data_IF_968954490236
#
_entry.id   IF_968954490236
#
_cell.length_a   1.000
_cell.length_b   1.000
_cell.length_c   1.000
_cell.angle_alpha   90.00
_cell.angle_beta   90.00
_cell.angle_gamma   90.00
#
_symmetry.space_group_name_H-M   'P 1'
#
loop_
_entity.id
_entity.type
_entity.pdbx_description
1 polymer ?
#
# COMPACT_ATOMS: atom_id res chain seq x y z
N UNK A 1 -13.06 -2.87 -9.63
CA UNK A 1 -13.49 -1.91 -9.61
C UNK A 1 -13.94 -1.63 -8.29
N UNK A 2 -13.25 -0.54 -7.29
CA UNK A 2 -13.44 -0.18 -5.71
C UNK A 2 -15.10 0.11 -5.63
N UNK A 3 -15.40 -1.03 -4.71
CA UNK A 3 -16.43 -0.40 -4.19
C UNK A 3 -16.39 0.93 -3.30
N UNK A 4 -15.76 1.94 -3.16
CA UNK A 4 -15.82 2.42 -1.96
C UNK A 4 -16.94 3.10 -1.32
N UNK A 5 -18.48 2.79 -1.46
CA UNK A 5 -19.55 3.13 -0.48
C UNK A 5 -20.26 1.72 0.27
N UNK A 6 -19.18 0.27 -0.09
CA UNK A 6 -19.38 -0.57 0.45
C UNK A 6 -18.85 -0.34 1.58
N UNK A 7 -17.00 -0.16 0.77
CA UNK A 7 -16.17 0.43 2.11
C UNK A 7 -16.40 1.35 3.18
N UNK A 8 -17.23 2.62 2.65
CA UNK A 8 -17.37 3.18 4.01
C UNK A 8 -18.53 2.57 5.10
N UNK A 9 -19.43 1.93 4.27
CA UNK A 9 -20.49 1.02 5.28
C UNK A 9 -19.91 0.24 6.21
N UNK A 10 -18.77 -0.56 5.66
CA UNK A 10 -17.72 -1.70 6.56
C UNK A 10 -17.15 -0.84 7.79
N UNK A 11 -16.35 0.33 6.98
CA UNK A 11 -15.43 1.23 8.28
C UNK A 11 -16.61 1.67 9.12
N UNK A 12 -17.60 2.09 8.46
CA UNK A 12 -19.07 2.60 10.21
C UNK A 12 -19.11 1.41 10.87
N UNK A 13 -18.92 0.51 10.45
CA UNK A 13 -19.35 -0.94 11.37
C UNK A 13 -18.34 -1.24 12.30
N UNK A 14 -17.17 -1.16 11.67
CA UNK A 14 -15.84 -2.03 12.41
C UNK A 14 -15.80 -1.14 13.91
N UNK A 15 -14.92 -2.41 14.51
CA UNK A 15 -14.41 -1.53 16.02
C UNK A 15 -13.38 -0.59 15.79
N UNK A 16 -12.77 -0.88 14.67
CA UNK A 16 -11.40 0.15 14.82
C UNK A 16 -11.70 1.39 13.59
N UNK A 17 -12.81 1.19 13.30
CA UNK A 17 -13.33 2.31 11.92
C UNK A 17 -12.41 2.45 10.47
N UNK A 18 -12.26 1.06 10.26
CA UNK A 18 -11.45 0.80 8.79
C UNK A 18 -11.83 -0.08 8.73
N UNK A 19 -11.95 0.00 6.94
CA UNK A 19 -12.12 -1.13 5.94
C UNK A 19 -11.16 -0.97 5.04
N UNK A 20 -10.58 -2.15 4.80
CA UNK A 20 -9.68 -2.43 3.83
C UNK A 20 -9.36 -3.65 2.34
N UNK A 21 -9.18 -2.97 1.74
CA UNK A 21 -9.24 -4.32 0.06
C UNK A 21 -8.01 -4.08 -0.61
N UNK A 22 -7.33 -5.47 -0.68
CA UNK A 22 -6.22 -5.63 -1.46
C UNK A 22 -6.72 -5.21 -2.80
N UNK A 23 -5.80 -4.62 -3.56
CA UNK A 23 -5.72 -4.65 -4.29
C UNK A 23 -5.16 -5.25 -5.76
N UNK A 24 -3.50 -5.36 -5.48
CA UNK A 24 -2.33 -6.17 -6.09
C UNK A 24 -1.53 -6.88 -4.85
N UNK A 25 -1.25 -8.21 -5.42
CA UNK A 25 -0.18 -8.79 -4.24
C UNK A 25 0.69 -9.38 -4.87
N UNK A 26 1.99 -9.27 -4.26
CA UNK A 26 2.81 -10.22 -5.41
C UNK A 26 3.85 -11.22 -3.92
N UNK A 27 4.85 -11.72 -4.53
CA UNK A 27 5.34 -12.71 -3.62
C UNK A 27 6.31 -11.17 -2.66
N UNK A 28 6.73 -10.19 -2.57
CA UNK A 28 7.40 -9.18 -2.57
C UNK A 28 6.72 -7.72 -2.08
N UNK A 29 5.48 -7.85 -2.00
CA UNK A 29 5.03 -6.55 -1.85
C UNK A 29 2.90 -6.79 -2.12
N UNK A 30 2.42 -5.89 -1.32
CA UNK A 30 1.11 -6.22 -1.10
C UNK A 30 0.50 -4.23 -1.65
N UNK A 31 -0.35 -4.02 -2.72
CA UNK A 31 -1.41 -2.98 -2.46
C UNK A 31 -2.25 -3.05 -1.74
N UNK A 32 -2.90 -2.38 -1.04
CA UNK A 32 -4.27 -2.58 -0.56
C UNK A 32 -4.97 -0.57 -0.83
N UNK A 33 -6.16 -0.87 -0.89
CA UNK A 33 -6.85 0.82 -0.62
C UNK A 33 -7.68 0.31 0.81
N UNK A 34 -7.59 1.63 1.64
CA UNK A 34 -8.38 1.76 2.94
C UNK A 34 -9.40 2.88 3.08
N UNK A 35 -9.99 2.50 3.55
CA UNK A 35 -11.50 3.61 4.22
C UNK A 35 -10.70 3.76 5.79
N UNK A 36 -10.65 5.29 5.92
CA UNK A 36 -10.80 4.86 7.98
C UNK A 36 -11.87 6.26 8.36
N UNK A 37 -12.72 6.26 9.59
CA UNK A 37 -13.29 7.24 9.77
C UNK A 37 -12.84 7.63 11.01
N UNK A 38 -12.26 9.01 10.97
CA UNK A 38 -11.63 9.65 11.86
C UNK A 38 -12.86 10.06 12.92
N UNK A 39 -12.43 10.44 14.27
CA UNK A 39 -13.15 11.55 14.66
C UNK A 39 -14.16 12.60 14.23
N UNK A 40 -15.12 12.89 14.70
CA UNK A 40 -15.91 13.89 13.82
C UNK A 40 -16.80 13.49 12.54
N UNK A 41 -16.48 12.19 12.73
CA UNK A 41 -17.28 11.41 11.33
C UNK A 41 -16.45 11.45 9.99
N UNK A 42 -15.92 12.06 10.34
CA UNK A 42 -15.13 12.41 8.25
C UNK A 42 -13.93 10.93 7.93
N UNK A 43 -14.37 11.09 6.33
CA UNK A 43 -14.08 9.60 5.90
C UNK A 43 -12.79 10.04 4.95
N UNK A 44 -11.44 9.25 5.11
CA UNK A 44 -10.33 9.30 4.70
C UNK A 44 -10.11 8.15 4.16
N UNK A 45 -9.70 8.06 2.66
CA UNK A 45 -9.29 7.07 1.96
C UNK A 45 -7.72 7.08 1.86
N UNK A 46 -7.14 5.81 1.85
CA UNK A 46 -5.81 5.74 2.16
C UNK A 46 -5.35 5.15 0.79
N UNK A 47 -4.08 5.23 0.68
CA UNK A 47 -3.57 3.86 -0.14
C UNK A 47 -2.15 3.05 0.22
N UNK A 48 -1.92 2.07 0.37
CA UNK A 48 -1.22 1.14 1.69
C UNK A 48 -0.10 0.48 0.26
N UNK A 49 1.29 0.56 0.70
CA UNK A 49 1.71 -0.51 -0.20
C UNK A 49 2.97 -1.40 1.08
N UNK A 50 2.69 -2.26 1.06
CA UNK A 50 3.63 -2.84 2.17
C UNK A 50 4.26 -3.61 1.19
N UNK A 51 5.99 -4.00 1.52
CA UNK A 51 6.97 -4.17 1.21
C UNK A 51 7.52 -5.12 1.67
N UNK A 52 7.71 -6.32 1.30
CA UNK A 52 8.51 -7.52 1.83
C UNK A 52 9.85 -7.80 2.10
N UNK A 53 10.45 -6.85 2.99
CA UNK A 53 12.26 -7.16 3.17
C UNK A 53 12.36 -8.61 3.15
N UNK A 54 11.18 -9.94 3.89
CA UNK A 54 11.37 -11.05 3.76
C UNK A 54 11.95 -11.60 4.69
N UNK A 55 11.43 -12.69 5.26
CA UNK A 55 11.93 -13.98 6.11
C UNK A 55 12.98 -14.79 5.05
N UNK A 56 13.95 -14.05 5.18
CA UNK A 56 15.40 -15.05 4.50
C UNK A 56 15.05 -15.24 3.38
N UNK A 57 14.37 -15.32 1.95
CA UNK A 57 13.86 -15.87 0.49
C UNK A 57 13.70 -15.10 -0.19
N UNK A 58 13.48 -13.87 -0.07
CA UNK A 58 12.67 -12.87 -0.90
C UNK A 58 13.43 -11.93 -1.67
N UNK A 59 14.55 -11.05 -0.87
CA UNK A 59 15.91 -10.31 -1.31
C UNK A 59 16.17 -11.16 -1.81
N UNK A 60 16.83 -11.47 -2.68
CA UNK A 60 18.37 -12.45 -2.74
C UNK A 60 19.51 -12.12 -3.04
N UNK A 61 19.63 -10.90 -3.67
CA UNK A 61 21.28 -10.20 -3.63
C UNK A 61 21.18 -8.43 -3.22
N UNK A 62 21.98 -8.25 -3.48
CA UNK A 62 22.05 -6.63 -3.38
C UNK A 62 20.98 -5.58 -4.21
N UNK A 63 21.08 -6.05 -5.29
CA UNK A 63 20.32 -5.62 -6.01
C UNK A 63 18.95 -5.06 -6.08
N UNK A 64 18.36 -6.63 -5.78
CA UNK A 64 16.80 -6.61 -4.75
C UNK A 64 16.64 -5.88 -4.11
N UNK A 65 17.50 -5.60 -3.12
CA UNK A 65 17.44 -5.03 -2.08
C UNK A 65 17.55 -3.97 -2.09
N UNK A 66 18.20 -2.95 -3.10
CA UNK A 66 18.76 -1.73 -3.44
C UNK A 66 17.30 -1.40 -4.56
N UNK A 67 16.68 -1.77 -5.37
CA UNK A 67 15.31 -1.85 -5.87
C UNK A 67 14.39 -1.48 -5.06
N UNK A 68 14.16 -1.65 -3.83
CA UNK A 68 13.59 -2.15 -2.95
C UNK A 68 13.70 -0.51 -2.00
N UNK A 69 14.86 -0.30 -1.86
CA UNK A 69 15.24 1.05 -0.75
C UNK A 69 14.88 2.21 -1.94
N UNK A 70 15.29 2.18 -3.06
CA UNK A 70 14.57 2.96 -4.09
C UNK A 70 13.00 3.10 -4.05
N UNK A 71 12.41 2.46 -4.49
CA UNK A 71 11.03 2.22 -4.21
C UNK A 71 9.87 3.05 -2.89
N UNK A 72 11.22 2.43 -2.01
CA UNK A 72 10.75 3.47 -0.94
C UNK A 72 11.13 4.59 -0.78
N UNK A 73 12.36 5.43 -1.37
CA UNK A 73 12.47 6.59 -1.39
C UNK A 73 11.61 7.42 -2.19
N UNK A 74 11.22 6.56 -3.58
CA UNK A 74 10.03 7.27 -4.07
C UNK A 74 8.99 7.20 -4.07
N UNK A 75 8.33 5.88 -3.13
CA UNK A 75 7.48 6.53 -2.36
C UNK A 75 7.10 7.86 -1.46
N UNK A 76 8.63 7.82 -0.76
CA UNK A 76 8.83 8.70 0.13
C UNK A 76 8.34 10.34 -0.77
N UNK A 77 8.80 10.44 -1.26
CA UNK A 77 9.39 11.69 -2.14
C UNK A 77 7.56 11.82 -2.80
N UNK A 78 6.75 11.04 -2.97
CA UNK A 78 5.09 11.46 -3.40
C UNK A 78 4.78 11.36 -1.81
N UNK A 79 5.31 11.52 -0.92
CA UNK A 79 4.24 12.06 0.50
C UNK A 79 3.65 10.65 0.51
N UNK A 80 4.27 9.46 0.77
CA UNK A 80 4.27 8.61 1.67
C UNK A 80 4.70 8.54 2.68
N UNK A 81 3.95 8.34 3.91
CA UNK A 81 4.29 7.87 5.15
C UNK A 81 5.20 6.47 4.96
N UNK A 82 6.52 6.43 5.35
CA UNK A 82 6.95 5.03 5.57
C UNK A 82 7.81 4.64 7.08
N UNK A 83 7.30 4.07 7.03
CA UNK A 83 7.85 2.89 8.06
C UNK A 83 7.92 1.60 8.42
N UNK A 84 8.59 1.21 9.09
CA UNK A 84 8.77 -0.40 9.45
C UNK A 84 7.93 -1.14 10.23
N UNK A 85 6.90 -2.01 9.70
CA UNK A 85 5.87 -2.06 10.29
C UNK A 85 5.89 -3.31 10.84
N UNK A 86 7.07 -4.14 10.60
CA UNK A 86 7.33 -5.72 11.28
C UNK A 86 9.07 -5.63 10.89
N UNK A 87 9.61 -7.05 11.72
CA UNK A 87 10.87 -7.32 11.12
C UNK A 87 10.95 -7.66 9.93
N UNK A 88 10.08 -7.80 8.83
CA UNK A 88 10.34 -8.52 7.75
C UNK A 88 10.00 -7.46 6.71
N UNK A 89 8.67 -6.51 6.71
CA UNK A 89 8.29 -5.66 6.04
C UNK A 89 8.29 -4.28 6.35
N UNK A 90 8.52 -3.47 5.59
CA UNK A 90 8.10 -1.78 5.07
C UNK A 90 6.57 -1.31 5.03
N UNK A 91 5.72 -0.46 5.52
CA UNK A 91 4.64 0.18 5.42
C UNK A 91 4.94 1.34 4.90
N UNK A 92 4.21 1.71 3.59
CA UNK A 92 4.50 3.03 3.11
C UNK A 92 2.80 3.65 2.48
N UNK A 93 2.43 4.35 3.55
CA UNK A 93 0.95 4.57 3.33
C UNK A 93 0.48 6.44 2.84
N UNK A 94 -0.26 6.37 2.10
CA UNK A 94 -0.78 7.73 1.54
C UNK A 94 -2.08 8.26 1.97
N UNK A 95 -2.66 8.70 2.62
CA UNK A 95 -4.08 9.68 2.64
C UNK A 95 -4.52 10.81 1.44
N UNK A 96 -5.18 10.27 0.86
CA UNK A 96 -5.53 10.92 -0.59
C UNK A 96 -7.37 11.19 -1.10
N UNK A 97 -8.21 11.83 -1.81
CA UNK A 97 -9.35 11.64 -1.98
C UNK A 97 -9.65 10.76 -2.78
N UNK A 98 -10.52 10.30 -2.64
CA UNK A 98 -11.88 9.20 -3.34
C UNK A 98 -11.13 9.02 -5.09
N UNK A 99 -11.00 9.92 -5.85
CA UNK A 99 -10.73 10.18 -7.24
C UNK A 99 -9.43 10.03 -7.34
N UNK A 100 -8.39 9.91 -6.40
CA UNK A 100 -7.08 9.52 -7.02
C UNK A 100 -6.41 8.57 -6.41
N UNK A 101 -7.29 7.72 -5.69
CA UNK A 101 -6.89 6.51 -5.20
C UNK A 101 -6.46 5.48 -6.30
N UNK A 102 -7.36 5.24 -7.87
CA UNK A 102 -7.15 4.52 -8.58
C UNK A 102 -5.45 5.19 -9.89
N UNK A 103 -5.67 6.52 -9.85
CA UNK A 103 -4.49 7.05 -10.51
C UNK A 103 -3.37 6.48 -10.05
N UNK A 104 -3.34 7.04 -8.79
CA UNK A 104 -1.92 6.58 -7.65
C UNK A 104 -1.28 5.21 -7.70
N UNK A 105 -2.52 4.44 -7.60
CA UNK A 105 -2.50 2.93 -7.78
C UNK A 105 -1.78 2.34 -9.18
N UNK A 106 -2.30 2.57 -10.48
CA UNK A 106 -1.33 2.79 -11.42
C UNK A 106 -0.42 2.91 -11.57
N UNK A 107 -0.35 4.38 -11.27
CA UNK A 107 1.43 4.94 -11.32
C UNK A 107 2.11 4.27 -10.36
N UNK A 108 1.80 3.53 -9.52
CA UNK A 108 2.65 2.83 -8.73
C UNK A 108 2.67 1.60 -9.57
N UNK A 109 1.98 1.18 -9.89
CA UNK A 109 2.40 -0.52 -10.74
C UNK A 109 3.32 -0.21 -11.97
N UNK A 110 3.59 1.64 -12.51
CA UNK A 110 4.10 1.32 -13.61
C UNK A 110 5.57 1.93 -13.04
N UNK A 111 6.40 2.09 -11.75
CA UNK A 111 7.71 2.59 -11.45
C UNK A 111 8.59 1.50 -12.04
N UNK A 112 9.56 1.76 -12.55
CA UNK A 112 10.63 1.25 -12.59
C UNK A 112 11.44 -0.10 -11.55
N UNK A 113 11.69 0.47 -10.59
CA UNK A 113 11.64 -0.33 -9.60
C UNK A 113 10.63 -1.12 -8.82
N UNK A 114 9.24 -0.91 -9.71
CA UNK A 114 8.05 -1.83 -8.87
C UNK A 114 8.57 -3.66 -9.35
N UNK A 115 8.59 -4.68 -8.11
CA UNK A 115 8.77 -6.05 -7.96
C UNK A 115 7.64 -6.31 -9.77
N UNK A 116 7.86 -6.66 -10.38
CA UNK A 116 7.46 -8.32 -11.05
C UNK A 116 6.38 -8.65 -10.28
N UNK A 117 4.71 -8.86 -11.27
CA UNK A 117 4.21 -9.97 -11.00
C UNK A 117 4.70 -11.69 -11.13
N UNK A 118 5.48 -12.00 -10.08
CA UNK A 118 6.09 -13.22 -10.49
C UNK A 118 4.46 -14.38 -11.18
N UNK A 119 4.39 -14.50 -12.17
CA UNK A 119 3.66 -15.70 -12.75
C UNK A 119 4.08 -16.94 -11.68
N UNK A 120 3.57 -17.72 -11.53
CA UNK A 120 3.76 -19.36 -11.38
C UNK A 120 3.57 -19.87 -12.28
#
# INVERSE_FOLDING_TARGET
MIDFKEMNNQALNASDKEAFRVLDSGPCHRIGVGVRIKPASETYYFLEVILSLGKSRIVKNFEELQKLINLVSVLSKRGFITKIQDDSSFLCEREMNQSDVMEEYESILNLEDFPPKYEK
#
